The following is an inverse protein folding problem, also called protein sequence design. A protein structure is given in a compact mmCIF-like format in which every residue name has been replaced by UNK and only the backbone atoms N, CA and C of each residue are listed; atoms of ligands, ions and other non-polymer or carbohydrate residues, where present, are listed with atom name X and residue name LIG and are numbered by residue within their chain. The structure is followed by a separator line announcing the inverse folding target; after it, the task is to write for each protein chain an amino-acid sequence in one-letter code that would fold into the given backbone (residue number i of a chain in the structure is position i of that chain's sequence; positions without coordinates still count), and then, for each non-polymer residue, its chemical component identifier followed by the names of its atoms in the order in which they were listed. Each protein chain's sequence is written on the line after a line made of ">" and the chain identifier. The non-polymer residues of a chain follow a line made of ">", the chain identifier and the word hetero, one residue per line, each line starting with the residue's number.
data_IF_667927189957
#
_entry.id   IF_667927189957
#
_cell.length_a   1.000
_cell.length_b   1.000
_cell.length_c   1.000
_cell.angle_alpha   90.00
_cell.angle_beta   90.00
_cell.angle_gamma   90.00
#
_symmetry.space_group_name_H-M   'P 1'
#
loop_
_entity.id
_entity.type
_entity.pdbx_description
1 polymer ?
#
# COMPACT_ATOMS: atom_id res chain seq x y z
N UNK A 1 13.22 -8.25 -3.41
CA UNK A 1 11.24 -8.90 -3.48
C UNK A 1 11.07 -10.36 -3.51
N UNK A 2 10.99 -10.64 -2.04
CA UNK A 2 10.31 -12.32 -2.54
C UNK A 2 9.08 -12.48 -3.31
N UNK A 3 8.48 -12.98 -3.71
CA UNK A 3 7.36 -13.08 -4.29
C UNK A 3 6.36 -13.37 -3.40
N UNK A 4 5.22 -11.86 -3.47
CA UNK A 4 4.29 -11.96 -2.63
C UNK A 4 3.80 -13.12 -2.74
N UNK A 5 3.14 -13.98 -1.62
CA UNK A 5 1.95 -14.94 -1.72
C UNK A 5 0.56 -14.34 -1.98
N UNK A 6 0.40 -14.54 -3.35
CA UNK A 6 -1.11 -14.32 -3.76
C UNK A 6 -2.24 -14.76 -3.11
N UNK A 7 -1.87 -15.94 -2.10
CA UNK A 7 -2.92 -16.40 -1.20
C UNK A 7 -3.10 -15.66 0.10
N UNK A 8 -2.19 -14.82 0.35
CA UNK A 8 -2.56 -13.83 1.32
C UNK A 8 -3.34 -12.49 0.81
N UNK A 9 -2.69 -12.49 -0.73
CA UNK A 9 -3.31 -10.90 -1.00
C UNK A 9 -4.60 -11.05 -1.41
N UNK A 10 -5.21 -12.43 -1.93
CA UNK A 10 -6.71 -12.70 -2.74
C UNK A 10 -7.62 -12.23 -1.59
N UNK A 11 -7.77 -12.70 -0.09
CA UNK A 11 -9.00 -11.87 0.74
C UNK A 11 -8.82 -10.49 0.81
N UNK A 12 -7.78 -9.79 0.42
CA UNK A 12 -7.79 -8.37 0.99
C UNK A 12 -8.21 -7.85 -0.73
N UNK A 13 -7.50 -8.40 -2.00
CA UNK A 13 -8.02 -7.92 -2.78
C UNK A 13 -9.57 -8.04 -3.19
N UNK A 14 -10.60 -9.11 -2.83
CA UNK A 14 -12.14 -8.78 -2.29
C UNK A 14 -12.46 -7.94 -2.06
N UNK A 15 -11.75 -7.41 -0.71
CA UNK A 15 -12.47 -6.44 -0.21
C UNK A 15 -12.25 -5.01 -0.42
N UNK A 16 -11.19 -4.68 -1.02
CA UNK A 16 -10.22 -3.65 -1.10
C UNK A 16 -10.43 -2.80 -2.47
N UNK A 17 -10.91 -4.19 -3.60
CA UNK A 17 -10.64 -3.62 -4.76
C UNK A 17 -12.43 -4.23 -5.47
N UNK A 18 -13.14 -3.33 -5.36
CA UNK A 18 -14.28 -3.87 -5.82
C UNK A 18 -14.30 -3.73 -7.23
N UNK A 19 -13.75 -2.80 -8.07
CA UNK A 19 -13.87 -2.66 -9.70
C UNK A 19 -12.77 -4.08 -10.49
N UNK A 20 -12.25 -4.96 -10.06
CA UNK A 20 -12.02 -5.77 -10.37
C UNK A 20 -12.13 -7.25 -9.61
N UNK A 21 -11.75 -8.56 -10.75
CA UNK A 21 -12.08 -10.08 -9.60
C UNK A 21 -10.85 -9.48 -9.02
N UNK A 22 -10.91 -10.58 -7.55
CA UNK A 22 -9.67 -10.89 -7.22
C UNK A 22 -8.55 -11.46 -7.39
N UNK A 23 -8.96 -12.07 -8.66
CA UNK A 23 -7.81 -13.18 -8.98
C UNK A 23 -6.77 -12.13 -10.10
N UNK A 24 -7.72 -10.92 -10.94
CA UNK A 24 -7.36 -9.52 -11.79
C UNK A 24 -6.48 -8.96 -10.47
N UNK A 25 -6.90 -8.57 -9.14
CA UNK A 25 -6.33 -7.66 -8.65
C UNK A 25 -5.53 -8.07 -8.11
N UNK A 26 -5.08 -9.83 -7.84
CA UNK A 26 -3.73 -9.95 -7.09
C UNK A 26 -2.58 -10.12 -8.05
N UNK A 27 -2.71 -9.66 -9.76
CA UNK A 27 -1.80 -9.42 -10.88
C UNK A 27 -0.85 -8.15 -10.50
N UNK A 28 -1.92 -7.44 -9.46
CA UNK A 28 -1.61 -6.03 -9.24
C UNK A 28 -0.65 -6.32 -7.46
N UNK A 29 0.31 -7.04 -7.16
CA UNK A 29 0.21 -6.77 -5.37
C UNK A 29 0.40 -5.91 -4.98
N UNK A 30 1.45 -4.65 -5.40
CA UNK A 30 1.38 -3.24 -4.86
C UNK A 30 0.35 -2.76 -4.83
N UNK A 31 -0.57 -2.71 -5.81
CA UNK A 31 -2.21 -1.83 -5.63
C UNK A 31 -2.76 -2.65 -4.49
N UNK A 32 -3.19 -3.54 -4.17
CA UNK A 32 -3.91 -4.13 -3.83
C UNK A 32 -3.04 -3.87 -1.99
N UNK A 33 -1.98 -3.81 -2.02
CA UNK A 33 -1.20 -3.67 -0.41
C UNK A 33 -1.49 -1.93 -0.14
N UNK A 34 -1.14 -1.39 -1.17
CA UNK A 34 -1.58 0.35 -1.12
C UNK A 34 -2.57 0.73 -0.74
N UNK A 35 -3.86 -0.11 -1.59
CA UNK A 35 -4.86 -0.05 -0.96
C UNK A 35 -5.51 -0.58 0.28
N UNK A 36 -4.70 -1.41 1.35
CA UNK A 36 -4.88 -1.16 2.58
C UNK A 36 -4.20 -1.07 3.65
N UNK A 37 -2.78 -0.25 2.71
CA UNK A 37 -2.40 1.32 3.66
C UNK A 37 -2.99 2.14 3.44
N UNK A 38 -3.76 2.44 2.77
CA UNK A 38 -4.35 3.64 2.54
C UNK A 38 -6.31 3.43 3.77
N UNK A 39 -6.82 2.62 3.10
CA UNK A 39 -8.01 2.22 3.67
C UNK A 39 -8.35 1.17 4.46
N UNK A 40 -7.54 0.22 4.90
CA UNK A 40 -7.41 -0.98 5.20
C UNK A 40 -7.87 -1.12 7.12
N UNK A 41 -8.27 -1.91 7.30
CA UNK A 41 -8.91 -2.06 8.79
C UNK A 41 -7.53 -2.03 9.68
N UNK A 42 -7.52 -1.60 11.15
CA UNK A 42 -6.62 -2.22 11.98
C UNK A 42 -6.56 -3.61 12.10
N UNK A 43 -7.31 -4.78 11.96
CA UNK A 43 -7.04 -6.19 11.57
C UNK A 43 -6.08 -6.13 10.35
N UNK A 44 -7.04 -6.22 9.29
CA UNK A 44 -6.56 -6.25 7.96
C UNK A 44 -4.61 -5.47 7.64
N UNK A 45 -4.59 -4.27 8.09
CA UNK A 45 -2.98 -4.02 8.22
C UNK A 45 -2.50 -4.15 9.17
N UNK A 46 -2.70 -4.94 10.52
CA UNK A 46 -1.62 -5.43 11.45
C UNK A 46 -1.35 -6.60 10.58
N UNK A 47 -2.25 -7.66 10.11
CA UNK A 47 -2.02 -8.75 8.93
C UNK A 47 -0.84 -8.43 7.87
N UNK A 48 -1.22 -7.08 7.07
CA UNK A 48 -0.27 -6.88 6.29
C UNK A 48 1.02 -6.92 6.42
N UNK A 49 1.42 -6.59 7.50
CA UNK A 49 2.55 -5.76 8.25
C UNK A 49 3.38 -6.80 8.61
N UNK A 50 2.52 -7.87 9.47
CA UNK A 50 3.32 -9.34 9.78
C UNK A 50 3.36 -10.14 8.69
N UNK A 51 3.02 -10.15 7.38
CA UNK A 51 3.00 -10.88 6.22
C UNK A 51 4.03 -10.41 5.48
N UNK A 52 4.22 -9.17 5.51
CA UNK A 52 5.08 -8.14 4.12
C UNK A 52 6.43 -7.93 5.00
N UNK A 53 6.11 -7.58 6.31
CA UNK A 53 7.23 -6.88 6.86
C UNK A 53 7.83 -5.35 6.44
N UNK A 54 8.43 -4.31 6.99
CA UNK A 54 8.30 -2.84 6.59
C UNK A 54 9.01 -2.77 5.47
N UNK A 55 10.21 -3.54 4.78
CA UNK A 55 10.71 -3.13 3.41
C UNK A 55 9.65 -2.96 2.30
N UNK A 56 9.08 -4.69 2.30
CA UNK A 56 7.94 -4.14 1.28
C UNK A 56 7.33 -3.23 1.09
N UNK A 57 6.76 -2.77 2.37
CA UNK A 57 5.98 -1.73 2.50
C UNK A 57 6.21 -0.75 2.34
N UNK A 58 7.60 -0.27 2.64
CA UNK A 58 8.54 1.15 2.08
C UNK A 58 8.65 0.43 0.37
N UNK A 59 9.18 -0.19 -0.12
CA UNK A 59 8.96 -0.44 -1.63
C UNK A 59 7.63 -0.01 -2.18
N UNK A 60 6.61 -0.71 -2.03
CA UNK A 60 5.21 0.08 -2.06
C UNK A 60 4.76 2.09 -1.87
N UNK A 61 4.80 1.87 -0.87
CA UNK A 61 5.02 3.31 -0.78
C UNK A 61 5.84 4.10 -1.81
N UNK A 62 6.88 3.79 -1.57
CA UNK A 62 8.23 4.42 -3.04
C UNK A 62 7.64 4.76 -4.14
N UNK A 63 6.75 3.20 -4.57
CA UNK A 63 6.67 3.63 -5.64
C UNK A 63 5.04 3.53 -6.24
N UNK A 64 4.44 4.35 -4.95
CA UNK A 64 2.99 4.95 -5.09
C UNK A 64 2.88 5.75 -6.02
N UNK A 65 1.29 5.58 -6.83
CA UNK A 65 0.94 6.07 -8.03
C UNK A 65 -0.21 7.01 -7.44
N UNK A 66 -0.15 8.37 -8.14
CA UNK A 66 -1.03 9.70 -7.78
C UNK A 66 -2.64 8.74 -7.76
N UNK A 67 -3.19 9.48 -6.62
CA UNK A 67 -4.29 8.90 -6.33
C UNK A 67 -4.36 7.43 -5.13
N UNK A 68 -3.23 7.08 -5.52
CA UNK A 68 -3.16 5.68 -4.15
C UNK A 68 -3.55 5.68 -2.86
N UNK A 69 -2.89 7.56 -2.37
CA UNK A 69 -2.89 7.54 -1.06
C UNK A 69 -4.00 8.66 -0.92
N UNK A 70 -4.46 8.67 0.88
CA UNK A 70 -4.77 10.08 1.13
C UNK A 70 -3.47 10.89 1.46
N UNK A 71 -3.67 12.07 2.14
CA UNK A 71 -2.67 12.76 2.40
C UNK A 71 -2.86 12.19 4.32
N UNK A 72 -3.30 11.44 4.91
CA UNK A 72 -3.52 10.98 6.56
C UNK A 72 -2.56 9.85 5.83
N UNK A 73 -2.78 8.73 5.43
CA UNK A 73 -2.21 7.56 5.71
C UNK A 73 -0.83 7.82 4.54
N UNK A 74 -0.40 8.81 3.78
CA UNK A 74 0.74 9.03 3.54
C UNK A 74 1.64 9.73 4.33
N UNK A 75 1.24 10.75 5.49
CA UNK A 75 1.97 10.84 6.03
C UNK A 75 2.53 9.87 7.52
N UNK A 76 1.52 8.80 7.33
CA UNK A 76 1.65 7.87 8.56
C UNK A 76 2.40 6.91 8.96
N UNK A 77 2.11 6.66 7.19
CA UNK A 77 2.81 5.36 6.76
C UNK A 77 5.09 5.71 6.76
N UNK A 78 5.46 7.36 6.09
CA UNK A 78 6.18 8.10 5.99
C UNK A 78 6.91 8.00 7.24
N UNK A 79 6.01 8.33 8.88
CA UNK A 79 6.95 8.41 9.54
C UNK A 79 6.60 7.29 10.20
N UNK A 80 5.78 6.32 10.43
CA UNK A 80 6.10 4.47 10.31
C UNK A 80 6.74 3.54 10.31
N UNK A 81 7.56 3.83 9.07
CA UNK A 81 8.05 3.21 8.46
C UNK A 81 9.72 3.88 8.25
N UNK A 82 9.96 4.87 8.88
CA UNK A 82 11.01 5.67 8.91
C UNK A 82 11.58 6.51 7.57
N UNK A 83 10.38 6.09 6.73
CA UNK A 83 10.96 7.58 5.86
C UNK A 83 11.13 8.64 5.81
N UNK A 84 10.67 9.30 6.42
CA UNK A 84 10.59 10.93 6.54
C UNK A 84 11.41 11.26 7.99
N UNK A 85 11.92 12.45 8.22
CA UNK A 85 11.73 13.07 9.20
C UNK A 85 11.00 13.91 9.85
N UNK A 86 10.72 14.59 10.80
CA UNK A 86 9.40 15.79 11.22
C UNK A 86 9.74 16.75 10.45
N UNK A 87 8.39 17.27 9.88
CA UNK A 87 8.23 18.20 9.05
C UNK A 87 8.74 17.69 7.98
N UNK A 88 9.76 16.71 7.59
CA UNK A 88 10.02 16.78 5.88
C UNK A 88 9.11 15.54 5.60
N UNK A 89 7.87 15.31 5.30
CA UNK A 89 6.80 14.05 4.34
C UNK A 89 7.05 14.80 3.18
N UNK A 90 7.35 13.69 2.17
CA UNK A 90 7.52 14.04 1.07
C UNK A 90 6.00 14.41 0.52
N UNK A 91 5.91 15.55 -0.66
CA UNK A 91 4.92 15.64 -1.02
C UNK A 91 3.99 14.11 -2.14
N UNK A 92 2.42 14.04 -1.91
CA UNK A 92 1.63 13.13 -2.25
C UNK A 92 2.45 13.07 -4.07
N UNK A 93 2.51 12.18 -4.94
CA UNK A 93 2.44 11.65 -6.26
C UNK A 93 1.42 12.30 -6.84
N UNK A 94 1.54 13.19 -7.75
CA UNK A 94 0.48 14.12 -8.62
C UNK A 94 0.82 13.33 -10.08
N UNK A 95 -0.26 12.95 -10.97
CA UNK A 95 0.05 13.08 -12.73
C UNK A 95 0.79 13.84 -12.76
N UNK A 96 1.82 13.24 -14.31
CA UNK A 96 2.57 14.68 -14.97
C UNK A 96 2.13 13.98 -16.55
N UNK A 97 1.44 14.95 -17.03
CA UNK A 97 0.80 15.12 -18.33
C UNK A 97 2.15 15.82 -18.90
N UNK A 98 2.78 15.16 -19.68
CA UNK A 98 3.89 15.59 -20.72
C UNK A 98 3.64 15.60 -22.47
#
# INVERSE_FOLDING_TARGET
>A
MDPIDRDVLRPLASKYIWWKTPDEAVDMPDRVIAQVMNIGDYADVQQLVHQLGDDSLREVLTHAQAGQFDQRSWVYWHYRLGLANVDHVPPLPVRRFT
#
